data_IF_297869215828
#
_entry.id   IF_297869215828
#
_cell.length_a   1.000
_cell.length_b   1.000
_cell.length_c   1.000
_cell.angle_alpha   90.00
_cell.angle_beta   90.00
_cell.angle_gamma   90.00
#
_symmetry.space_group_name_H-M   'P 1'
#
loop_
_entity.id
_entity.type
_entity.pdbx_description
1 polymer ?
#
# COMPACT_ATOMS: atom_id res chain seq x y z
N UNK A 1 -22.36 -26.97 13.63
CA UNK A 1 -22.09 -25.74 14.64
C UNK A 1 -20.58 -25.39 14.17
N UNK A 2 -20.80 -24.03 14.43
CA UNK A 2 -19.51 -23.36 13.82
C UNK A 2 -18.77 -22.74 14.84
N UNK A 3 -17.58 -23.16 15.04
CA UNK A 3 -16.53 -23.49 16.12
C UNK A 3 -16.53 -21.92 16.84
N UNK A 4 -16.75 -21.54 17.83
CA UNK A 4 -16.34 -20.28 18.44
C UNK A 4 -14.95 -19.65 17.91
N UNK A 5 -15.07 -18.95 16.98
CA UNK A 5 -14.05 -17.99 16.31
C UNK A 5 -12.76 -17.67 17.29
N UNK A 6 -11.93 -18.77 17.05
CA UNK A 6 -10.23 -18.53 17.00
C UNK A 6 -9.88 -17.82 15.42
N UNK A 7 -8.98 -16.74 15.37
CA UNK A 7 -9.10 -15.95 14.65
C UNK A 7 -8.06 -17.13 13.97
N UNK A 8 -8.24 -17.30 12.41
CA UNK A 8 -7.49 -18.05 11.59
C UNK A 8 -5.98 -17.76 11.34
N UNK A 9 -5.06 -18.49 11.08
CA UNK A 9 -3.61 -17.60 11.19
C UNK A 9 -3.77 -16.71 10.02
N UNK A 10 -4.54 -16.91 8.98
CA UNK A 10 -4.91 -15.88 7.74
C UNK A 10 -5.68 -14.67 8.22
N UNK A 11 -6.92 -14.86 8.88
CA UNK A 11 -7.36 -13.69 9.42
C UNK A 11 -6.46 -12.73 10.44
N UNK A 12 -5.68 -13.00 10.95
CA UNK A 12 -4.59 -12.53 12.02
C UNK A 12 -3.22 -11.99 10.70
N UNK A 13 -2.81 -12.45 10.02
CA UNK A 13 -2.45 -12.02 8.82
C UNK A 13 -2.80 -10.82 8.07
N UNK A 14 -4.01 -11.04 7.68
CA UNK A 14 -4.46 -9.91 6.78
C UNK A 14 -4.86 -8.46 8.19
N UNK A 15 -5.22 -8.80 9.13
CA UNK A 15 -5.18 -7.91 10.40
C UNK A 15 -3.75 -7.25 10.93
N UNK A 16 -3.03 -7.90 10.75
CA UNK A 16 -1.46 -7.83 11.38
C UNK A 16 -0.59 -7.00 9.67
N UNK A 17 -1.00 -7.24 8.94
CA UNK A 17 -0.90 -6.14 7.29
C UNK A 17 -1.37 -5.20 7.54
N UNK A 18 -2.66 -5.07 7.64
CA UNK A 18 -3.67 -3.62 7.53
C UNK A 18 -2.93 -2.83 8.74
N UNK A 19 -2.68 -2.86 9.44
CA UNK A 19 -2.04 -2.32 10.87
C UNK A 19 -0.69 -2.00 10.54
N UNK A 20 0.29 -2.95 10.31
CA UNK A 20 1.56 -2.38 10.37
C UNK A 20 1.56 -0.69 9.35
N UNK A 21 0.35 -0.61 8.43
CA UNK A 21 0.45 0.52 7.72
C UNK A 21 -0.28 1.22 8.10
N UNK A 22 -1.05 1.21 9.42
CA UNK A 22 -2.10 2.20 10.19
C UNK A 22 -3.29 2.30 9.26
N UNK A 23 -3.67 1.55 8.11
CA UNK A 23 -4.93 1.81 7.56
C UNK A 23 -6.45 1.32 8.41
N UNK A 24 -7.37 2.44 8.08
CA UNK A 24 -8.75 0.98 8.09
C UNK A 24 -8.95 0.11 7.19
N UNK A 25 -10.00 -0.36 7.40
CA UNK A 25 -10.08 -1.52 6.57
C UNK A 25 -11.14 -1.40 5.05
N UNK A 26 -11.22 -0.01 5.14
CA UNK A 26 -11.87 0.74 3.69
C UNK A 26 -10.71 1.29 2.75
N UNK A 27 -10.22 1.98 4.03
CA UNK A 27 -8.65 2.67 2.76
C UNK A 27 -7.49 0.92 2.81
N UNK A 28 -7.57 -0.03 3.26
CA UNK A 28 -6.95 -1.54 3.13
C UNK A 28 -7.44 -2.13 2.04
N UNK A 29 -8.76 -2.20 1.58
CA UNK A 29 -9.59 -2.75 1.00
C UNK A 29 -9.18 -2.31 -0.26
N UNK A 30 -9.25 -0.81 -0.88
CA UNK A 30 -8.91 -0.47 -1.84
C UNK A 30 -7.42 -0.97 -2.57
N UNK A 31 -6.63 -0.85 -1.81
CA UNK A 31 -5.37 -1.16 -2.24
C UNK A 31 -5.65 -2.68 -2.52
N UNK A 32 -6.15 -3.97 -1.87
CA UNK A 32 -6.54 -5.02 -2.24
C UNK A 32 -7.72 -5.31 -3.41
N UNK A 33 -8.27 -4.42 -3.67
CA UNK A 33 -9.21 -4.08 -4.94
C UNK A 33 -10.31 -4.81 -4.48
N UNK A 34 -11.16 -4.46 -3.21
CA UNK A 34 -11.74 -5.41 -2.34
C UNK A 34 -12.69 -4.56 -1.78
N UNK A 35 -13.92 -4.87 -1.43
CA UNK A 35 -14.67 -3.91 -0.52
C UNK A 35 -14.24 -3.87 1.20
N UNK A 36 -14.66 -3.14 1.92
CA UNK A 36 -14.29 -3.01 3.67
C UNK A 36 -15.54 -4.41 4.17
N UNK A 37 -16.62 -4.70 3.49
CA UNK A 37 -17.29 -5.56 4.41
C UNK A 37 -16.28 -7.22 3.75
N UNK A 38 -15.83 -7.11 2.72
CA UNK A 38 -14.89 -8.30 1.89
C UNK A 38 -13.30 -8.30 3.16
N UNK A 39 -13.04 -7.63 3.44
CA UNK A 39 -12.03 -7.09 4.16
C UNK A 39 -12.13 -7.85 5.83
N UNK A 40 -13.25 -7.04 6.52
CA UNK A 40 -13.44 -7.38 7.70
C UNK A 40 -14.22 -9.06 7.90
N UNK A 41 -14.64 -9.81 6.89
CA UNK A 41 -14.66 -11.14 6.61
C UNK A 41 -13.68 -11.78 6.86
N UNK A 42 -12.58 -11.40 5.89
CA UNK A 42 -11.36 -11.84 6.23
C UNK A 42 -10.85 -11.99 7.59
N UNK A 43 -10.67 -10.49 8.30
CA UNK A 43 -10.27 -10.25 9.60
C UNK A 43 -10.47 -10.97 10.61
N UNK A 44 -12.13 -11.21 10.47
CA UNK A 44 -12.55 -12.18 11.43
C UNK A 44 -12.94 -13.41 11.42
N UNK A 45 -11.63 -13.94 10.07
CA UNK A 45 -12.06 -15.51 9.88
C UNK A 45 -13.55 -16.10 9.80
N UNK A 46 -14.42 -14.93 8.70
CA UNK A 46 -15.85 -15.66 8.64
C UNK A 46 -15.45 -16.45 6.97
N UNK A 47 -14.29 -16.02 6.14
CA UNK A 47 -14.46 -16.14 4.89
C UNK A 47 -12.78 -15.84 4.90
N UNK A 48 -12.32 -17.47 4.32
CA UNK A 48 -10.82 -17.04 3.74
C UNK A 48 -10.56 -16.58 3.05
N UNK A 49 -9.32 -15.67 2.85
CA UNK A 49 -8.78 -14.99 2.13
C UNK A 49 -8.10 -15.70 0.75
N UNK A 50 -8.13 -15.18 -0.68
CA UNK A 50 -7.75 -15.80 -1.42
C UNK A 50 -5.79 -15.65 -1.89
N UNK A 51 -5.09 -16.52 -2.23
CA UNK A 51 -3.79 -16.83 -2.08
C UNK A 51 -3.39 -15.34 -2.51
N UNK A 52 -3.21 -14.78 -3.55
CA UNK A 52 -3.22 -13.37 -4.32
C UNK A 52 -3.27 -11.95 -2.83
N UNK A 53 -4.03 -12.11 -2.17
CA UNK A 53 -4.72 -11.26 -0.48
C UNK A 53 -3.67 -11.63 0.48
N UNK A 54 -3.08 -13.01 0.35
CA UNK A 54 -2.43 -13.90 1.43
C UNK A 54 -0.82 -13.37 1.01
N UNK A 55 -0.60 -13.46 -0.34
CA UNK A 55 0.77 -12.59 -0.60
C UNK A 55 0.74 -11.01 -0.88
N UNK A 56 -0.18 -10.76 -0.43
CA UNK A 56 -0.04 -9.20 -0.69
C UNK A 56 -0.06 -8.81 0.35
N UNK A 57 -0.44 -9.23 1.81
CA UNK A 57 -0.13 -8.85 2.87
C UNK A 57 1.31 -9.51 3.45
N UNK A 58 1.61 -10.73 2.91
CA UNK A 58 2.95 -10.81 3.25
C UNK A 58 4.32 -9.75 2.74
N UNK A 59 3.86 -9.46 1.61
CA UNK A 59 4.71 -8.44 0.83
C UNK A 59 4.87 -6.98 1.80
N UNK A 60 3.63 -6.74 2.38
CA UNK A 60 3.85 -5.36 3.14
C UNK A 60 4.13 -5.67 4.34
N UNK A 61 4.00 -6.72 5.04
CA UNK A 61 4.81 -7.15 6.27
C UNK A 61 6.43 -7.33 5.99
N UNK A 62 6.91 -8.23 5.32
CA UNK A 62 8.41 -7.72 5.02
C UNK A 62 8.89 -6.41 4.60
N UNK A 63 8.25 -5.68 3.85
CA UNK A 63 8.55 -4.16 3.37
C UNK A 63 8.50 -3.40 5.00
N UNK A 64 7.42 -3.53 6.15
CA UNK A 64 7.45 -3.09 7.01
C UNK A 64 8.85 -3.36 8.15
N UNK A 65 9.42 -4.38 7.48
CA UNK A 65 10.70 -4.65 8.38
C UNK A 65 12.23 -3.70 7.95
N UNK A 66 11.66 -3.61 6.87
CA UNK A 66 12.97 -2.21 6.40
C UNK A 66 12.93 -1.05 7.16
N UNK A 67 13.58 -0.37 8.31
CA UNK A 67 13.55 0.80 8.68
C UNK A 67 13.12 1.89 7.24
N UNK A 68 12.82 2.64 7.40
CA UNK A 68 13.42 3.32 5.81
C UNK A 68 15.00 3.41 6.04
N UNK A 69 15.39 3.13 4.92
CA UNK A 69 16.64 2.78 4.24
C UNK A 69 16.89 4.54 4.14
N UNK A 70 18.58 4.85 4.28
CA UNK A 70 19.26 5.66 3.94
C UNK A 70 18.74 6.61 2.48
N UNK A 71 18.21 5.43 1.83
CA UNK A 71 17.86 5.71 0.54
C UNK A 71 16.32 6.47 0.64
N UNK A 72 15.55 6.27 1.03
CA UNK A 72 14.72 7.61 1.22
C UNK A 72 14.36 8.68 0.74
N UNK A 73 15.51 9.16 1.44
CA UNK A 73 16.23 10.30 0.49
C UNK A 73 16.79 10.82 -0.58
N UNK A 74 17.16 9.70 -1.23
CA UNK A 74 17.92 9.53 -2.30
C UNK A 74 16.32 9.20 -3.54
N UNK A 75 15.78 8.62 -2.92
CA UNK A 75 14.59 8.23 -4.04
C UNK A 75 13.85 9.95 -4.25
N UNK A 76 13.84 10.46 -3.12
CA UNK A 76 12.96 12.13 -3.32
C UNK A 76 13.98 13.08 -4.00
N UNK A 77 14.88 13.09 -3.29
CA UNK A 77 15.71 13.88 -4.55
C UNK A 77 15.93 13.46 -5.48
N UNK A 78 15.66 12.36 -6.22
CA UNK A 78 15.70 12.17 -7.50
C UNK A 78 14.28 12.98 -8.20
N UNK A 79 13.10 12.43 -7.62
CA UNK A 79 11.74 12.93 -7.72
C UNK A 79 12.04 14.79 -7.76
N UNK A 80 13.10 15.14 -6.90
CA UNK A 80 12.60 16.82 -7.03
C UNK A 80 13.70 17.16 -8.10
N UNK A 81 14.77 16.59 -8.58
CA UNK A 81 15.22 16.87 -9.81
C UNK A 81 14.55 16.73 -11.15
N UNK A 82 13.65 15.74 -11.38
CA UNK A 82 12.57 15.52 -12.24
C UNK A 82 11.70 16.09 -12.18
N UNK A 83 11.63 16.99 -11.39
CA UNK A 83 10.29 18.00 -11.33
C UNK A 83 11.08 19.37 -11.99
N UNK A 84 11.90 19.63 -11.18
CA UNK A 84 12.75 20.63 -11.74
C UNK A 84 12.81 20.93 -13.43
N UNK A 85 13.61 19.40 -13.74
CA UNK A 85 13.81 19.45 -15.53
C UNK A 85 12.36 19.45 -15.87
N UNK A 86 11.73 19.02 -15.54
CA UNK A 86 10.13 19.03 -16.34
C UNK A 86 9.53 20.81 -16.65
N UNK A 87 9.87 21.44 -15.35
CA UNK A 87 9.30 22.52 -15.15
C UNK A 87 10.20 23.41 -16.11
N UNK A 88 11.44 23.34 -16.23
CA UNK A 88 12.34 24.20 -17.03
C UNK A 88 11.70 23.92 -18.51
N UNK A 89 11.46 22.61 -18.88
CA UNK A 89 11.20 22.71 -20.18
C UNK A 89 9.67 23.15 -20.68
N UNK A 90 8.16 23.00 -19.59
CA UNK A 90 7.46 23.30 -19.62
C UNK A 90 7.66 25.31 -20.29
N UNK A 91 8.25 25.87 -19.21
CA UNK A 91 8.53 27.41 -19.46
C UNK A 91 9.42 27.20 -20.68
N UNK A 92 10.00 26.28 -21.06
CA UNK A 92 11.26 26.75 -22.28
C UNK A 92 9.96 26.59 -24.06
N UNK A 93 8.90 25.62 -23.63
CA UNK A 93 7.98 25.42 -24.40
C UNK A 93 7.21 26.69 -24.47
N UNK A 94 6.82 27.74 -23.55
CA UNK A 94 5.92 28.51 -23.69
C UNK A 94 6.93 29.95 -23.42
N UNK A 95 7.83 30.16 -23.91
CA UNK A 95 8.70 30.99 -24.40
C UNK A 95 8.48 31.94 -25.40
N UNK A 96 8.22 32.98 -25.39
CA UNK A 96 7.80 33.75 -27.08
C UNK A 96 8.86 33.26 -27.70
N UNK A 97 8.64 32.97 -28.82
CA UNK A 97 9.92 33.46 -30.03
C UNK A 97 10.48 34.41 -30.37
N UNK A 98 11.67 34.48 -30.71
CA UNK A 98 12.30 35.81 -30.77
C UNK A 98 11.81 36.17 -31.81
N UNK A 99 11.66 37.37 -32.43
CA UNK A 99 11.36 38.28 -33.64
C UNK A 99 12.35 38.38 -34.46
#
# INVERSE_FOLDING_TARGET
MKDPITPTRLARLVRDARRSIALNQADFARILGKTQSVVSRYEDGSVEPPGSVVMHCIHILERGLDPPGPDGNMALGAVEEALAALQLAVRALHAPRPD
#
